data_IF_432367407251
#
_entry.id   IF_432367407251
#
_cell.length_a   1.000
_cell.length_b   1.000
_cell.length_c   1.000
_cell.angle_alpha   90.00
_cell.angle_beta   90.00
_cell.angle_gamma   90.00
#
_symmetry.space_group_name_H-M   'P 1'
#
loop_
_entity.id
_entity.type
_entity.pdbx_description
1 polymer ?
#
# COMPACT_ATOMS: atom_id res chain seq x y z
N UNK A 1 -9.52 21.87 -23.68
CA UNK A 1 -9.53 21.78 -25.75
C UNK A 1 -8.67 21.80 -27.01
N UNK A 2 -8.06 23.06 -26.69
CA UNK A 2 -6.72 22.71 -27.36
C UNK A 2 -5.50 21.42 -26.92
N UNK A 3 -5.17 21.13 -26.03
CA UNK A 3 -4.54 20.19 -25.91
C UNK A 3 -4.96 18.57 -26.66
N UNK A 4 -6.33 18.29 -26.33
CA UNK A 4 -7.30 17.36 -26.77
C UNK A 4 -7.40 17.62 -28.65
N UNK A 5 -7.18 18.69 -29.13
CA UNK A 5 -7.27 18.58 -30.71
C UNK A 5 -5.38 18.88 -30.68
N UNK A 6 -4.62 19.24 -30.14
CA UNK A 6 -3.39 19.33 -30.56
C UNK A 6 -3.04 17.21 -30.84
N UNK A 7 -3.47 16.50 -29.38
CA UNK A 7 -2.88 14.93 -29.23
C UNK A 7 -3.77 14.76 -30.65
N UNK A 8 -5.20 14.63 -30.72
CA UNK A 8 -5.68 14.45 -32.11
C UNK A 8 -5.48 14.85 -33.39
N UNK A 9 -4.56 15.72 -33.43
CA UNK A 9 -4.37 16.34 -34.82
C UNK A 9 -2.42 15.65 -35.46
N UNK A 10 -1.94 15.35 -33.78
CA UNK A 10 -1.06 14.02 -34.27
C UNK A 10 -1.79 12.32 -34.15
N UNK A 11 -2.78 12.01 -33.99
CA UNK A 11 -2.94 10.61 -33.83
C UNK A 11 -3.55 10.74 -35.46
N UNK A 12 -4.14 11.34 -36.25
CA UNK A 12 -4.77 11.59 -37.10
C UNK A 12 -4.29 10.41 -38.51
N UNK A 13 -2.83 11.23 -38.15
CA UNK A 13 -2.08 10.51 -39.80
C UNK A 13 -2.24 8.56 -39.87
N UNK A 14 -2.44 8.55 -38.65
CA UNK A 14 -2.07 6.67 -38.68
C UNK A 14 -3.45 6.24 -38.66
N UNK A 15 -4.52 7.07 -37.16
CA UNK A 15 -6.29 6.67 -37.45
C UNK A 15 -6.67 6.81 -39.16
N UNK A 16 -6.21 7.89 -39.71
CA UNK A 16 -6.85 7.88 -41.04
C UNK A 16 -6.41 7.37 -41.69
N UNK A 17 -5.36 6.46 -41.83
CA UNK A 17 -4.45 5.45 -42.66
C UNK A 17 -4.91 4.45 -42.13
N UNK A 18 -5.21 3.63 -41.15
CA UNK A 18 -5.93 2.55 -40.60
C UNK A 18 -6.94 2.66 -40.85
N UNK A 19 -7.88 3.73 -40.53
CA UNK A 19 -9.53 3.67 -41.21
C UNK A 19 -9.38 3.74 -42.64
N UNK A 20 -8.35 3.97 -43.68
CA UNK A 20 -9.00 4.04 -44.95
C UNK A 20 -8.41 2.54 -45.28
N UNK A 21 -7.20 2.02 -44.62
CA UNK A 21 -6.97 0.84 -45.10
C UNK A 21 -8.03 -0.36 -44.60
N UNK A 22 -8.76 -0.38 -43.68
CA UNK A 22 -9.71 -1.27 -42.78
C UNK A 22 -11.07 -1.27 -44.05
N UNK A 23 -11.14 -0.15 -44.94
CA UNK A 23 -12.18 -0.37 -45.89
C UNK A 23 -11.96 -0.64 -47.26
N UNK A 24 -10.53 0.09 -47.47
CA UNK A 24 -10.40 -0.43 -48.80
C UNK A 24 -9.56 -2.10 -49.04
N UNK A 25 -8.92 -2.29 -47.38
CA UNK A 25 -8.13 -3.95 -48.02
C UNK A 25 -8.82 -4.71 -47.88
N UNK A 26 -8.62 -6.11 -48.89
CA UNK A 26 -9.21 -7.21 -48.92
C UNK A 26 -8.88 -7.77 -47.50
N UNK A 27 -9.81 -8.47 -46.78
CA UNK A 27 -10.14 -9.11 -45.24
C UNK A 27 -8.97 -10.18 -44.92
N UNK A 28 -8.56 -10.64 -46.06
CA UNK A 28 -7.71 -11.82 -45.84
C UNK A 28 -6.07 -11.20 -46.04
N UNK A 29 -5.81 -9.75 -47.08
CA UNK A 29 -4.88 -8.96 -47.04
C UNK A 29 -4.66 -8.02 -46.21
N UNK A 30 -3.87 -8.61 -45.25
CA UNK A 30 -2.97 -7.60 -43.64
C UNK A 30 -4.33 -6.46 -43.63
N UNK A 31 -5.37 -6.68 -43.57
CA UNK A 31 -6.41 -5.39 -43.23
C UNK A 31 -6.67 -5.58 -42.02
N UNK A 32 -6.51 -4.22 -41.38
CA UNK A 32 -6.55 -3.63 -39.69
C UNK A 32 -7.45 -3.93 -39.27
N UNK A 33 -8.81 -4.26 -39.71
CA UNK A 33 -9.74 -4.52 -38.63
C UNK A 33 -9.68 -6.30 -38.64
N UNK A 34 -8.40 -7.04 -38.66
CA UNK A 34 -8.29 -7.95 -38.07
C UNK A 34 -7.41 -7.86 -36.79
N UNK A 35 -6.76 -6.64 -36.70
CA UNK A 35 -6.62 -5.90 -35.17
C UNK A 35 -7.50 -5.71 -34.16
N UNK A 36 -8.64 -5.76 -34.98
CA UNK A 36 -9.97 -5.28 -33.96
C UNK A 36 -10.31 -6.85 -33.24
N UNK A 37 -10.66 -7.78 -34.37
CA UNK A 37 -11.16 -9.04 -33.46
C UNK A 37 -9.81 -9.89 -32.84
N UNK A 38 -8.81 -9.67 -33.08
CA UNK A 38 -7.64 -9.65 -32.41
C UNK A 38 -7.61 -9.15 -30.62
N UNK A 39 -8.14 -7.96 -30.89
CA UNK A 39 -7.87 -6.75 -29.55
C UNK A 39 -9.61 -7.31 -29.10
N UNK A 40 -10.76 -7.99 -29.49
CA UNK A 40 -11.86 -8.29 -28.79
C UNK A 40 -11.79 -9.56 -27.77
N UNK A 41 -10.43 -10.41 -28.48
CA UNK A 41 -10.23 -11.56 -27.82
C UNK A 41 -9.13 -11.62 -26.46
N UNK A 42 -8.28 -10.71 -26.88
CA UNK A 42 -7.04 -10.58 -26.18
C UNK A 42 -6.69 -9.09 -25.58
N UNK A 43 -6.74 -8.50 -24.24
CA UNK A 43 -6.46 -7.43 -24.24
C UNK A 43 -4.90 -6.55 -24.72
N UNK A 44 -4.72 -5.75 -24.97
CA UNK A 44 -3.11 -5.42 -25.59
C UNK A 44 -2.07 -5.78 -24.52
N UNK A 45 -2.43 -5.81 -23.05
CA UNK A 45 -1.71 -6.44 -21.97
C UNK A 45 -1.01 -7.55 -22.21
N UNK A 46 -2.65 -8.62 -22.61
CA UNK A 46 -1.64 -9.93 -22.31
C UNK A 46 -1.35 -9.73 -24.45
N UNK A 47 -1.50 -9.39 -25.13
CA UNK A 47 -0.66 -9.55 -26.34
C UNK A 47 1.31 -8.94 -25.93
N UNK A 48 1.52 -7.88 -25.35
CA UNK A 48 2.40 -7.57 -25.07
C UNK A 48 3.55 -8.17 -24.30
N UNK A 49 2.71 -8.49 -23.07
CA UNK A 49 3.53 -9.46 -22.55
C UNK A 49 3.63 -11.06 -22.51
N UNK A 50 2.79 -11.32 -23.53
CA UNK A 50 3.35 -12.76 -24.30
C UNK A 50 4.31 -12.28 -25.24
N UNK A 51 4.66 -11.22 -26.16
CA UNK A 51 5.41 -10.64 -26.71
C UNK A 51 7.00 -10.93 -26.16
N UNK A 52 7.13 -10.11 -24.79
CA UNK A 52 7.70 -10.41 -24.08
C UNK A 52 8.78 -11.12 -23.70
N UNK A 53 7.24 -12.29 -23.00
CA UNK A 53 7.77 -13.59 -22.52
C UNK A 53 8.41 -14.30 -23.78
N UNK A 54 8.18 -14.08 -24.82
CA UNK A 54 8.41 -15.48 -25.78
C UNK A 54 9.93 -14.35 -26.55
N UNK A 55 10.40 -13.16 -26.15
CA UNK A 55 11.65 -12.63 -25.94
C UNK A 55 12.54 -12.76 -25.29
N UNK A 56 12.28 -13.56 -24.52
CA UNK A 56 13.20 -12.89 -23.41
C UNK A 56 12.97 -14.60 -22.48
N UNK A 57 12.13 -15.26 -22.56
CA UNK A 57 12.33 -16.62 -22.27
C UNK A 57 12.59 -16.94 -20.52
N UNK A 58 11.86 -15.74 -19.73
CA UNK A 58 12.01 -15.54 -18.58
C UNK A 58 10.69 -15.12 -17.79
N UNK A 59 10.73 -14.89 -16.60
CA UNK A 59 9.56 -14.41 -16.00
C UNK A 59 9.55 -12.49 -16.38
N UNK A 60 8.24 -12.01 -16.03
CA UNK A 60 8.42 -10.57 -15.76
C UNK A 60 8.38 -9.90 -15.14
N UNK A 61 8.86 -8.82 -14.92
CA UNK A 61 8.26 -7.90 -13.92
C UNK A 61 7.71 -6.75 -14.39
N UNK A 62 6.25 -6.61 -13.62
CA UNK A 62 5.51 -5.42 -13.35
C UNK A 62 5.56 -4.59 -12.47
N UNK A 63 5.80 -2.99 -12.14
CA UNK A 63 5.77 -2.22 -11.12
C UNK A 63 4.09 -1.84 -10.76
N UNK A 64 4.59 -1.54 -9.71
CA UNK A 64 2.82 -0.73 -8.83
C UNK A 64 1.71 -1.65 -8.61
N UNK A 65 2.03 -3.03 -9.00
CA UNK A 65 0.80 -4.24 -8.46
C UNK A 65 0.29 -4.22 -9.13
N UNK A 66 -1.16 -5.31 -8.79
CA UNK A 66 -1.85 -5.40 -9.78
C UNK A 66 -3.31 -4.04 -10.28
N UNK A 67 -3.60 -4.20 -11.49
CA UNK A 67 -4.47 -3.33 -11.74
C UNK A 67 -5.80 -3.47 -11.70
N UNK A 68 -5.90 -4.84 -11.15
CA UNK A 68 -7.11 -5.46 -11.03
C UNK A 68 -7.63 -5.19 -9.27
N UNK A 69 -8.82 -4.25 -9.39
CA UNK A 69 -9.39 -3.66 -8.58
C UNK A 69 -10.51 -4.72 -7.91
N UNK A 70 -10.75 -5.38 -6.78
CA UNK A 70 -11.86 -6.52 -6.18
C UNK A 70 -12.04 -6.26 -4.97
N UNK A 71 -11.91 -4.83 -4.15
CA UNK A 71 -12.24 -4.15 -3.07
C UNK A 71 -13.74 -3.18 -3.96
N UNK A 72 -14.47 -3.15 -3.66
CA UNK A 72 -15.72 -2.53 -4.16
C UNK A 72 -15.78 -1.55 -3.20
N UNK A 73 -14.87 -1.13 -2.64
CA UNK A 73 -15.17 0.25 -1.44
C UNK A 73 -16.27 1.23 -1.62
N UNK A 74 -17.04 1.37 -3.65
CA UNK A 74 -17.47 2.56 -3.92
C UNK A 74 -19.09 2.00 -3.79
N UNK A 75 -19.39 1.03 -3.50
CA UNK A 75 -20.58 0.17 -3.12
C UNK A 75 -21.23 0.49 -0.99
N UNK A 76 -19.93 0.81 -0.52
CA UNK A 76 -20.36 0.69 0.67
C UNK A 76 -20.37 2.49 1.00
N UNK A 77 -21.28 2.80 2.06
CA UNK A 77 -21.87 4.19 2.83
C UNK A 77 -21.52 4.61 3.74
N UNK A 78 -21.36 5.89 3.98
CA UNK A 78 -21.20 6.69 4.88
C UNK A 78 -21.93 7.13 5.43
N UNK A 79 -22.87 6.78 6.06
CA UNK A 79 -24.18 7.21 6.68
C UNK A 79 -24.57 8.43 7.39
N UNK A 80 -25.15 9.80 6.74
CA UNK A 80 -25.08 10.55 7.43
C UNK A 80 -26.32 10.99 8.83
N UNK A 81 -26.21 11.94 9.49
CA UNK A 81 -27.43 12.49 10.90
C UNK A 81 -27.79 13.86 10.78
N UNK A 82 -28.46 14.19 10.97
CA UNK A 82 -28.95 15.57 11.15
C UNK A 82 -30.31 15.79 12.05
N UNK A 83 -31.19 15.10 12.44
CA UNK A 83 -32.40 15.57 13.16
C UNK A 83 -32.04 14.49 14.37
N UNK A 84 -31.75 13.80 14.75
CA UNK A 84 -31.70 12.84 15.64
C UNK A 84 -30.40 13.07 16.59
N UNK A 85 -29.54 13.05 15.71
CA UNK A 85 -28.25 13.24 16.49
C UNK A 85 -27.50 14.57 15.45
N UNK A 86 -26.94 15.79 16.70
CA UNK A 86 -26.44 16.74 15.77
C UNK A 86 -25.27 16.56 15.71
N UNK A 87 -24.83 17.48 14.62
CA UNK A 87 -23.25 17.18 14.56
C UNK A 87 -22.76 18.48 14.96
N UNK A 88 -21.05 17.92 15.48
CA UNK A 88 -20.34 18.79 15.60
C UNK A 88 -20.19 20.09 15.31
N UNK A 89 -20.65 21.81 16.17
CA UNK A 89 -20.69 22.80 15.04
C UNK A 89 -19.33 22.99 14.67
N UNK A 90 -18.14 22.62 14.63
CA UNK A 90 -17.03 22.93 13.55
C UNK A 90 -15.89 21.85 13.86
N UNK A 91 -15.82 21.31 12.43
CA UNK A 91 -14.86 20.20 12.11
C UNK A 91 -13.47 20.14 12.37
N UNK A 92 -13.19 21.10 12.98
CA UNK A 92 -11.78 21.81 13.24
C UNK A 92 -11.54 20.98 14.33
N UNK A 93 -12.83 20.60 16.16
CA UNK A 93 -12.60 19.86 17.04
C UNK A 93 -12.68 18.33 16.67
N UNK A 94 -13.03 17.69 15.44
CA UNK A 94 -12.65 16.35 15.49
C UNK A 94 -11.28 15.87 15.32
N UNK A 95 -11.50 15.25 16.55
CA UNK A 95 -9.99 14.22 16.98
C UNK A 95 -9.72 12.99 15.96
N UNK A 96 -8.28 13.37 15.01
CA UNK A 96 -8.01 12.62 14.61
C UNK A 96 -6.33 11.49 14.88
N UNK A 97 -6.72 12.07 16.05
CA UNK A 97 -4.93 11.19 16.60
C UNK A 97 -5.10 9.62 16.90
N UNK A 98 -4.01 9.17 16.51
CA UNK A 98 -4.09 7.68 16.56
C UNK A 98 -3.15 7.42 17.27
N UNK A 99 -2.99 6.41 18.07
CA UNK A 99 -1.79 5.73 19.03
C UNK A 99 -1.81 4.37 18.64
N UNK A 100 -0.72 3.53 17.83
CA UNK A 100 -0.48 2.34 17.42
C UNK A 100 0.25 1.71 18.86
N UNK A 101 0.31 0.93 19.01
CA UNK A 101 0.78 -0.20 20.10
C UNK A 101 0.87 -0.10 21.33
N UNK A 102 -0.71 0.15 21.65
CA UNK A 102 -0.69 1.02 23.22
C UNK A 102 -0.17 0.51 24.25
N UNK A 103 -0.06 -1.38 24.56
CA UNK A 103 0.84 -2.08 25.57
C UNK A 103 2.18 -1.79 25.24
N UNK A 104 2.73 -0.89 24.17
CA UNK A 104 4.39 -0.59 24.39
C UNK A 104 4.60 0.04 25.18
N UNK A 105 5.62 0.36 26.06
CA UNK A 105 5.84 1.26 26.73
C UNK A 105 6.56 2.81 26.54
N UNK A 106 6.69 2.71 24.60
CA UNK A 106 7.10 3.88 23.98
C UNK A 106 5.99 3.76 22.89
N UNK A 107 4.53 3.91 23.26
CA UNK A 107 3.52 3.73 22.15
C UNK A 107 3.84 4.50 20.67
N UNK A 108 2.99 4.51 19.53
CA UNK A 108 3.43 5.65 18.67
C UNK A 108 2.24 6.41 18.97
N UNK A 109 2.51 7.48 18.90
CA UNK A 109 1.38 8.99 18.73
C UNK A 109 1.59 9.72 17.83
N UNK A 110 0.26 9.05 16.76
CA UNK A 110 0.31 10.06 15.81
C UNK A 110 -0.82 11.01 15.66
N UNK A 111 -0.39 12.09 14.90
CA UNK A 111 -1.60 13.32 14.66
C UNK A 111 -3.05 12.71 14.07
N UNK A 112 -2.21 11.88 13.08
CA UNK A 112 -3.44 10.92 11.93
C UNK A 112 -3.21 9.92 11.58
N UNK A 113 -4.40 9.20 11.32
CA UNK A 113 -4.47 7.48 11.04
C UNK A 113 -3.73 7.37 9.74
N UNK A 114 -3.39 8.10 8.66
CA UNK A 114 -2.67 7.67 7.86
C UNK A 114 -1.11 7.89 7.57
N UNK A 115 -0.39 6.45 7.36
CA UNK A 115 0.89 5.98 7.76
C UNK A 115 1.26 5.99 5.98
N UNK A 116 2.83 6.39 6.24
CA UNK A 116 3.15 5.48 4.75
C UNK A 116 3.83 4.30 4.50
N UNK A 117 3.34 3.56 3.83
CA UNK A 117 3.87 2.25 3.89
C UNK A 117 5.06 1.74 3.85
N UNK A 118 5.29 0.68 3.49
CA UNK A 118 6.62 0.49 3.95
C UNK A 118 7.50 -0.36 2.47
N UNK A 119 7.58 0.67 2.28
CA UNK A 119 8.81 0.69 0.90
C UNK A 119 10.25 0.79 0.51
N UNK A 120 10.77 -0.07 0.46
CA UNK A 120 12.48 0.16 0.46
C UNK A 120 13.19 0.46 -0.39
N UNK A 121 14.33 0.92 0.61
CA UNK A 121 15.52 1.70 0.00
C UNK A 121 16.08 1.02 -1.04
N UNK A 122 16.78 1.27 -2.02
CA UNK A 122 17.91 0.48 -2.90
C UNK A 122 16.62 -0.79 -3.99
N UNK A 123 15.84 -1.25 -3.05
CA UNK A 123 14.94 -2.36 -3.31
C UNK A 123 13.69 -1.75 -4.19
N UNK A 124 13.28 -0.42 -3.82
CA UNK A 124 12.22 0.05 -4.89
C UNK A 124 12.46 1.41 -4.73
N UNK A 125 12.64 2.26 -4.07
CA UNK A 125 12.64 3.87 -4.01
C UNK A 125 14.38 4.54 -3.63
N UNK A 126 14.12 5.32 -4.42
CA UNK A 126 15.66 6.23 -4.29
C UNK A 126 15.58 7.01 -3.44
N UNK A 127 16.88 7.34 -2.82
CA UNK A 127 17.08 8.01 -1.29
C UNK A 127 16.14 9.26 -1.59
N UNK A 128 16.51 10.25 -1.96
CA UNK A 128 15.47 11.20 -2.73
C UNK A 128 13.95 11.23 -2.06
N UNK A 129 13.41 10.52 -2.57
CA UNK A 129 11.85 9.78 -2.57
C UNK A 129 11.89 9.18 -0.98
N UNK A 130 12.70 8.74 -0.35
CA UNK A 130 12.71 8.22 0.87
C UNK A 130 12.63 9.02 1.63
N UNK A 131 13.62 10.37 1.74
CA UNK A 131 13.48 11.36 2.77
C UNK A 131 12.35 12.18 1.97
N UNK A 132 12.11 12.37 1.43
CA UNK A 132 10.58 13.39 1.10
C UNK A 132 9.51 12.56 1.78
N UNK A 133 9.10 11.33 1.36
CA UNK A 133 8.24 11.14 2.16
C UNK A 133 8.81 10.67 3.67
N UNK A 134 9.45 10.89 4.10
CA UNK A 134 10.04 11.19 5.87
C UNK A 134 9.36 12.07 6.24
N UNK A 135 9.93 13.27 5.22
CA UNK A 135 9.72 14.79 5.79
C UNK A 135 8.22 15.06 5.39
N UNK A 136 7.74 14.87 4.51
CA UNK A 136 6.21 14.48 4.28
C UNK A 136 5.40 14.23 5.52
N UNK A 137 5.72 12.84 5.70
CA UNK A 137 5.10 12.45 7.17
C UNK A 137 5.37 13.13 8.33
N UNK A 138 6.43 13.27 8.33
CA UNK A 138 6.58 14.26 9.95
C UNK A 138 5.82 15.67 9.83
N UNK A 139 5.73 16.51 8.31
CA UNK A 139 5.21 17.71 8.37
C UNK A 139 3.48 16.88 8.95
N UNK A 140 3.35 16.19 8.44
CA UNK A 140 1.52 15.81 8.71
C UNK A 140 1.50 15.21 10.30
N UNK A 141 2.98 15.05 10.78
CA UNK A 141 2.51 14.07 12.22
C UNK A 141 2.30 13.04 12.16
N UNK A 142 2.54 11.91 11.41
CA UNK A 142 2.53 10.77 11.40
C UNK A 142 3.95 10.17 10.77
N UNK A 143 3.81 8.59 10.56
CA UNK A 143 5.05 7.92 10.60
C UNK A 143 5.11 7.45 9.12
N UNK A 144 6.41 7.12 8.94
CA UNK A 144 6.70 6.31 7.84
C UNK A 144 7.42 5.02 7.65
N UNK A 145 7.64 4.18 6.67
CA UNK A 145 8.64 3.16 7.17
C UNK A 145 9.43 2.56 6.09
N UNK A 146 10.19 2.17 6.64
CA UNK A 146 12.36 1.68 5.71
C UNK A 146 11.50 0.84 4.75
N UNK A 147 10.90 0.06 4.79
CA UNK A 147 10.49 -1.33 3.96
C UNK A 147 11.44 -2.37 4.05
N UNK A 148 12.17 -3.47 3.19
CA UNK A 148 12.80 -4.16 3.30
C UNK A 148 14.12 -3.84 2.86
N UNK A 149 14.69 -3.49 4.13
CA UNK A 149 15.70 -2.27 4.19
C UNK A 149 16.77 -2.49 5.09
N UNK A 150 17.40 -1.81 5.41
CA UNK A 150 18.23 -1.11 6.48
C UNK A 150 18.25 0.22 6.99
N UNK A 151 17.61 1.05 8.55
CA UNK A 151 17.79 2.21 8.58
C UNK A 151 19.05 3.08 7.65
N UNK A 152 18.63 3.77 7.02
CA UNK A 152 19.28 5.16 6.20
C UNK A 152 19.40 6.30 7.05
N UNK A 153 20.60 6.63 7.23
CA UNK A 153 20.63 8.33 8.10
C UNK A 153 19.75 8.97 7.79
N UNK A 154 19.74 9.65 6.57
CA UNK A 154 19.03 10.87 6.07
C UNK A 154 17.76 10.65 6.32
N UNK A 155 17.14 9.46 5.76
CA UNK A 155 15.69 9.07 6.28
C UNK A 155 15.41 8.69 7.69
N UNK A 156 16.47 8.31 8.62
CA UNK A 156 15.80 8.80 10.21
C UNK A 156 15.78 9.84 10.69
N UNK A 157 16.79 10.48 9.95
CA UNK A 157 16.91 12.26 10.48
C UNK A 157 16.00 12.97 9.91
N UNK A 158 15.02 12.79 8.50
CA UNK A 158 13.49 12.89 7.98
C UNK A 158 12.56 12.52 9.09
N UNK A 159 12.73 11.51 9.53
CA UNK A 159 11.46 10.50 9.90
C UNK A 159 11.36 11.63 11.54
N UNK A 160 10.34 12.22 12.09
CA UNK A 160 9.78 12.10 13.32
C UNK A 160 9.40 10.49 14.14
N UNK A 161 8.78 9.87 13.22
CA UNK A 161 8.53 8.99 13.68
C UNK A 161 8.71 7.59 12.34
N UNK A 162 9.84 6.74 12.28
CA UNK A 162 9.83 5.75 11.71
C UNK A 162 9.53 4.16 11.97
N UNK A 163 8.94 3.31 11.41
CA UNK A 163 8.42 1.86 11.84
C UNK A 163 9.34 1.06 10.61
N UNK A 164 10.07 0.25 11.63
CA UNK A 164 11.32 -0.73 10.76
C UNK A 164 10.72 -1.66 10.45
N UNK A 165 11.45 -2.06 9.08
CA UNK A 165 10.72 -3.83 8.66
C UNK A 165 11.86 -4.33 8.68
N UNK A 166 11.46 -5.82 9.79
CA UNK A 166 12.13 -6.71 9.95
C UNK A 166 11.87 -7.53 9.17
N UNK A 167 12.98 -8.12 8.48
CA UNK A 167 12.60 -8.42 7.19
C UNK A 167 13.54 -9.78 6.71
N UNK A 168 13.48 -10.52 5.83
CA UNK A 168 13.92 -11.77 5.40
C UNK A 168 15.65 -11.82 4.75
N UNK A 169 15.74 -10.61 4.22
CA UNK A 169 17.11 -10.57 3.92
C UNK A 169 18.04 -10.30 5.24
N UNK A 170 17.45 -9.92 5.93
CA UNK A 170 18.17 -9.72 7.52
C UNK A 170 18.96 -8.11 7.97
N UNK A 171 19.03 -7.24 6.88
CA UNK A 171 19.36 -6.11 6.70
C UNK A 171 19.19 -5.22 7.93
N UNK A 172 18.08 -5.29 8.13
CA UNK A 172 17.29 -4.62 9.75
C UNK A 172 17.49 -5.09 10.48
N UNK A 173 17.82 -6.12 10.91
CA UNK A 173 17.61 -7.04 12.12
C UNK A 173 18.58 -7.04 12.76
N UNK A 174 19.27 -6.54 13.80
CA UNK A 174 20.38 -6.40 14.07
C UNK A 174 20.06 -5.05 15.23
N UNK A 175 20.53 -5.67 16.32
CA UNK A 175 20.44 -4.61 17.37
C UNK A 175 20.57 -2.95 17.47
N UNK A 176 21.40 -2.67 16.67
CA UNK A 176 22.10 -1.48 16.30
C UNK A 176 20.97 -0.88 15.50
N UNK A 177 20.50 -1.81 14.33
CA UNK A 177 19.29 -0.81 13.27
C UNK A 177 17.94 -0.83 14.51
N UNK A 178 17.94 -1.32 14.99
CA UNK A 178 16.26 -1.91 15.84
C UNK A 178 16.41 -1.17 17.12
N UNK A 179 17.37 -0.21 17.51
CA UNK A 179 17.30 0.51 18.87
C UNK A 179 17.23 2.10 17.79
N UNK A 180 17.45 2.63 16.73
CA UNK A 180 16.98 3.73 15.60
C UNK A 180 15.24 3.77 15.47
N UNK A 181 14.42 2.98 15.63
CA UNK A 181 13.22 2.64 15.20
C UNK A 181 12.23 3.54 15.74
N UNK A 182 11.02 3.15 15.95
CA UNK A 182 10.21 3.99 16.63
C UNK A 182 8.39 2.63 16.93
N UNK A 183 9.00 1.88 15.57
CA UNK A 183 8.50 0.82 15.86
C UNK A 183 8.47 -0.58 15.08
N UNK A 184 8.50 -1.66 15.56
CA UNK A 184 9.23 -2.67 14.86
C UNK A 184 8.11 -3.47 14.38
N UNK A 185 7.76 -3.58 12.60
CA UNK A 185 7.22 -4.48 11.82
C UNK A 185 7.86 -5.92 11.47
N UNK A 186 7.88 -6.91 11.62
CA UNK A 186 8.17 -8.22 11.26
C UNK A 186 7.16 -8.80 9.65
N UNK A 187 8.09 -8.58 8.50
CA UNK A 187 7.61 -8.73 7.62
C UNK A 187 7.35 -10.22 7.14
N UNK A 188 6.41 -10.74 7.08
CA UNK A 188 5.57 -12.36 6.51
C UNK A 188 5.24 -12.19 4.80
N UNK A 189 4.44 -11.17 4.56
CA UNK A 189 3.65 -11.39 3.37
C UNK A 189 3.68 -9.68 3.12
N UNK A 190 3.26 -9.35 1.71
CA UNK A 190 3.36 -8.22 1.00
C UNK A 190 1.57 -8.29 -0.10
N UNK A 191 1.01 -7.55 -0.63
CA UNK A 191 -0.06 -8.14 -0.93
C UNK A 191 0.29 -8.65 -2.60
N UNK A 192 1.24 -7.73 -3.20
CA UNK A 192 1.47 -7.72 -4.69
C UNK A 192 2.75 -9.38 -4.68
N UNK A 193 3.08 -9.77 -3.93
CA UNK A 193 3.94 -11.03 -3.64
C UNK A 193 3.68 -11.99 -3.14
N UNK A 194 2.57 -12.04 -2.55
CA UNK A 194 1.39 -12.82 -1.34
C UNK A 194 2.59 -12.65 -0.24
N UNK A 195 3.14 -13.88 0.38
CA UNK A 195 4.25 -14.51 1.50
C UNK A 195 5.21 -15.25 0.96
N UNK A 196 6.37 -15.18 1.38
CA UNK A 196 6.85 -16.55 1.68
C UNK A 196 7.71 -16.74 0.48
N UNK A 197 8.11 -15.85 -0.56
CA UNK A 197 9.06 -16.69 -1.89
C UNK A 197 10.06 -15.78 -1.69
N UNK A 198 11.44 -16.45 -2.55
CA UNK A 198 12.77 -15.51 -2.51
C UNK A 198 12.46 -14.41 -3.78
N UNK A 199 12.98 -13.56 -3.50
CA UNK A 199 13.39 -12.42 -4.66
C UNK A 199 14.91 -11.77 -4.53
N UNK A 200 15.50 -12.03 -5.79
CA UNK A 200 16.67 -12.06 -6.21
C UNK A 200 16.93 -10.68 -6.25
N UNK A 201 17.88 -9.85 -6.36
CA UNK A 201 18.45 -8.72 -6.79
C UNK A 201 19.64 -8.90 -6.98
N UNK A 202 19.80 -8.75 -9.09
CA UNK A 202 21.24 -9.20 -9.14
C UNK A 202 22.16 -7.93 -8.75
N UNK A 203 23.72 -8.57 -8.37
CA UNK A 203 25.03 -7.37 -8.02
C UNK A 203 24.84 -6.42 -8.33
N UNK A 204 24.64 -6.03 -9.73
CA UNK A 204 24.83 -5.37 -11.18
C UNK A 204 24.02 -4.77 -10.90
N UNK A 205 22.13 -4.29 -10.28
CA UNK A 205 21.25 -3.61 -10.37
C UNK A 205 21.35 -3.13 -8.73
N UNK A 206 22.27 -3.60 -7.66
CA UNK A 206 22.72 -2.96 -6.64
C UNK A 206 23.73 -2.14 -6.60
N UNK A 207 23.82 -0.83 -6.24
CA UNK A 207 24.38 0.88 -6.19
C UNK A 207 25.44 -0.10 -5.06
N UNK A 208 26.51 0.51 -4.72
CA UNK A 208 27.69 0.58 -4.06
C UNK A 208 26.89 0.69 -2.73
N UNK A 209 26.25 1.77 -2.34
CA UNK A 209 25.87 2.67 -0.91
C UNK A 209 24.79 1.64 -0.47
N UNK A 210 24.37 1.06 -1.29
CA UNK A 210 23.20 0.03 -0.73
C UNK A 210 23.97 -1.39 -0.64
N UNK A 211 24.83 -1.88 -0.91
CA UNK A 211 25.79 -2.87 -0.84
C UNK A 211 26.58 -2.79 0.82
N UNK A 212 26.78 -1.13 1.05
CA UNK A 212 27.56 -1.20 2.36
C UNK A 212 26.30 -1.13 3.16
N UNK A 213 25.28 -0.68 3.18
CA UNK A 213 23.85 -0.37 3.80
C UNK A 213 23.58 -1.58 4.34
N UNK A 214 23.32 -2.74 3.21
CA UNK A 214 22.96 -4.49 3.58
C UNK A 214 23.83 -5.15 4.01
N UNK A 215 25.00 -4.95 4.11
CA UNK A 215 26.00 -5.65 4.28
C UNK A 215 26.53 -6.49 3.51
N UNK A 216 25.79 -6.47 2.29
CA UNK A 216 26.48 -7.58 0.87
C UNK A 216 27.35 -7.16 -0.36
N UNK A 217 28.23 -8.16 -0.70
CA UNK A 217 29.39 -7.99 -1.36
C UNK A 217 29.19 -7.53 -2.60
N UNK A 218 29.88 -7.07 -3.21
CA UNK A 218 30.15 -6.20 -4.13
C UNK A 218 29.94 -7.00 -5.73
N UNK A 219 29.82 -8.49 -5.63
CA UNK A 219 29.47 -9.30 -6.44
C UNK A 219 28.68 -10.75 -6.33
N UNK A 220 27.88 -9.88 -5.16
CA UNK A 220 27.02 -11.09 -4.52
C UNK A 220 25.13 -10.46 -4.59
N UNK A 221 24.72 -11.11 -4.96
CA UNK A 221 23.15 -11.12 -5.21
C UNK A 221 22.44 -10.57 -3.87
N UNK A 222 21.59 -9.70 -3.82
CA UNK A 222 20.71 -9.47 -2.04
C UNK A 222 19.89 -10.82 -2.60
N UNK A 223 19.30 -11.27 -1.37
CA UNK A 223 18.60 -12.25 -1.31
C UNK A 223 17.46 -11.98 -0.17
N UNK A 224 16.11 -11.44 -0.50
CA UNK A 224 15.05 -11.99 0.17
C UNK A 224 14.50 -13.08 0.30
N UNK A 225 14.47 -14.01 1.75
CA UNK A 225 14.62 -15.32 1.61
C UNK A 225 13.09 -15.34 1.46
N UNK A 226 12.73 -16.84 0.82
CA UNK A 226 11.18 -17.30 1.04
C UNK A 226 10.86 -17.47 2.90
N UNK A 227 11.67 -17.97 3.76
CA UNK A 227 11.54 -17.42 5.40
C UNK A 227 12.70 -16.74 5.89
N UNK A 228 12.55 -16.41 6.60
CA UNK A 228 13.34 -15.88 7.87
C UNK A 228 14.57 -16.87 7.89
N UNK A 229 15.73 -16.37 8.24
CA UNK A 229 16.89 -17.36 8.63
C UNK A 229 16.28 -17.96 10.08
N UNK A 230 16.58 -18.78 10.41
CA UNK A 230 16.31 -19.67 11.72
C UNK A 230 14.98 -19.80 11.88
N UNK A 231 13.97 -19.84 11.23
CA UNK A 231 12.57 -19.89 11.36
C UNK A 231 12.37 -21.22 10.22
N UNK A 232 11.65 -22.13 11.53
CA UNK A 232 10.94 -23.41 10.73
C UNK A 232 9.89 -23.55 10.88
N UNK A 233 8.89 -22.92 12.21
CA UNK A 233 7.83 -23.24 12.19
C UNK A 233 7.21 -21.90 12.83
N UNK A 234 5.61 -22.29 12.78
CA UNK A 234 4.63 -21.08 13.56
C UNK A 234 5.51 -20.53 14.63
N UNK A 235 6.01 -22.05 15.83
CA UNK A 235 6.52 -21.55 16.96
C UNK A 235 7.85 -20.38 16.98
N UNK A 236 8.35 -20.74 16.02
CA UNK A 236 9.84 -20.08 15.95
C UNK A 236 9.35 -18.18 15.62
N UNK A 237 8.16 -18.01 14.81
CA UNK A 237 7.52 -16.99 14.41
C UNK A 237 7.52 -16.30 15.95
N UNK A 238 6.37 -16.84 17.05
CA UNK A 238 5.88 -16.46 17.82
C UNK A 238 7.16 -16.28 18.86
N UNK A 239 7.88 -16.91 19.12
CA UNK A 239 8.90 -16.77 19.99
C UNK A 239 9.75 -15.75 19.71
N UNK A 240 10.38 -15.07 18.52
CA UNK A 240 10.49 -14.73 17.39
C UNK A 240 9.70 -12.80 17.91
N UNK A 241 8.80 -13.05 17.91
CA UNK A 241 8.24 -11.67 18.42
C UNK A 241 8.30 -11.45 19.55
N UNK A 242 7.66 -12.49 20.48
CA UNK A 242 7.56 -12.42 21.82
C UNK A 242 9.01 -11.88 22.72
N UNK A 243 10.11 -12.05 21.96
CA UNK A 243 11.34 -11.89 22.17
C UNK A 243 11.72 -10.15 21.51
N UNK A 244 11.61 -9.48 20.51
CA UNK A 244 11.50 -8.45 20.25
C UNK A 244 10.30 -7.57 21.06
N UNK A 245 9.19 -8.30 21.47
CA UNK A 245 8.77 -6.94 22.41
C UNK A 245 9.08 -7.32 24.06
N UNK A 246 9.48 -8.16 24.46
CA UNK A 246 10.52 -8.22 25.68
C UNK A 246 11.67 -6.94 25.80
N UNK A 247 12.55 -7.23 24.41
CA UNK A 247 13.88 -6.68 24.03
C UNK A 247 13.69 -4.87 24.05
N UNK A 248 12.69 -4.58 22.94
CA UNK A 248 12.44 -3.04 23.04
C UNK A 248 11.47 -2.72 23.31
N UNK A 249 11.15 -1.49 23.49
CA UNK A 249 10.15 -0.48 24.57
C UNK A 249 9.17 0.12 23.64
N UNK A 250 9.19 -0.37 22.26
CA UNK A 250 8.80 0.15 21.22
C UNK A 250 7.96 -0.82 20.47
N UNK A 251 6.52 -0.46 19.94
CA UNK A 251 5.49 -1.41 19.16
C UNK A 251 6.25 -2.05 18.58
N UNK A 252 5.78 -3.75 18.62
CA UNK A 252 6.36 -4.90 17.83
C UNK A 252 5.03 -5.33 17.02
N UNK A 253 4.98 -5.68 15.97
CA UNK A 253 3.66 -5.86 14.91
C UNK A 253 4.41 -6.75 14.00
N UNK A 254 3.36 -7.44 13.24
CA UNK A 254 3.27 -8.31 12.04
C UNK A 254 2.57 -8.15 11.06
N UNK A 255 2.94 -8.07 9.74
CA UNK A 255 2.73 -8.24 8.41
C UNK A 255 2.82 -9.41 8.04
N UNK A 256 1.26 -9.14 7.37
CA UNK A 256 0.75 -10.13 6.95
C UNK A 256 0.13 -10.28 5.40
N UNK A 257 0.28 -10.96 4.12
CA UNK A 257 -0.32 -10.56 2.95
C UNK A 257 -1.66 -10.91 3.16
N UNK A 258 -2.54 -10.39 2.37
CA UNK A 258 -4.21 -10.76 2.77
C UNK A 258 -4.45 -12.46 2.09
N UNK A 259 -5.03 -13.54 2.61
CA UNK A 259 -4.60 -14.87 2.43
C UNK A 259 -6.38 -15.00 2.46
N UNK A 260 -6.89 -16.37 1.90
CA UNK A 260 -8.19 -17.22 2.52
C UNK A 260 -8.13 -17.71 3.75
N UNK A 261 -6.78 -17.90 4.08
CA UNK A 261 -6.42 -18.59 5.28
C UNK A 261 -5.85 -17.64 6.58
N UNK A 262 -6.82 -16.17 6.52
CA UNK A 262 -6.47 -14.98 7.51
C UNK A 262 -6.78 -15.69 8.87
N UNK A 263 -7.73 -16.42 8.87
CA UNK A 263 -8.09 -16.71 10.39
C UNK A 263 -7.02 -17.74 11.23
N UNK A 264 -6.80 -18.48 10.51
CA UNK A 264 -5.53 -19.64 10.71
C UNK A 264 -4.17 -18.89 11.31
N UNK A 265 -3.77 -17.61 9.93
CA UNK A 265 -2.81 -17.08 10.47
C UNK A 265 -3.19 -16.55 11.91
N UNK A 266 -3.93 -15.54 12.01
CA UNK A 266 -4.42 -14.94 12.74
C UNK A 266 -4.50 -14.99 14.47
N UNK A 267 -4.84 -16.66 14.43
CA UNK A 267 -4.82 -17.68 15.28
C UNK A 267 -3.22 -18.09 15.62
N UNK A 268 -2.44 -18.14 14.68
CA UNK A 268 -0.91 -17.88 15.54
C UNK A 268 -0.64 -16.72 15.74
N UNK A 269 -0.96 -15.44 15.39
CA UNK A 269 -0.70 -14.21 15.64
C UNK A 269 -1.17 -13.79 17.28
N UNK A 270 -2.10 -14.71 17.43
CA UNK A 270 -2.97 -14.29 18.68
C UNK A 270 -2.35 -15.10 19.98
N UNK A 271 -1.27 -15.75 19.68
CA UNK A 271 -0.19 -16.60 20.86
C UNK A 271 0.67 -15.34 20.74
N UNK A 272 1.35 -14.75 20.00
CA UNK A 272 2.00 -13.90 20.38
C UNK A 272 1.97 -12.58 21.39
N UNK A 273 2.86 -12.01 21.86
CA UNK A 273 2.32 -10.33 22.54
C UNK A 273 2.85 -9.33 21.46
N UNK A 274 2.62 -9.64 20.29
CA UNK A 274 2.33 -8.51 19.10
C UNK A 274 1.54 -7.24 19.71
N UNK A 275 1.65 -5.87 19.42
CA UNK A 275 1.29 -4.80 19.57
C UNK A 275 -0.13 -4.55 18.43
N UNK A 276 0.25 -4.75 17.33
CA UNK A 276 -0.30 -4.56 15.88
C UNK A 276 -0.11 -5.29 14.80
N UNK A 277 -1.03 -5.68 14.06
CA UNK A 277 -1.15 -6.47 12.90
C UNK A 277 -1.41 -5.61 11.55
N UNK A 278 -0.51 -5.72 11.07
CA UNK A 278 -0.92 -5.10 9.46
C UNK A 278 -1.19 -6.07 8.56
N UNK A 279 -2.33 -6.10 8.02
CA UNK A 279 -2.53 -6.34 6.58
C UNK A 279 -2.72 -6.34 5.44
N UNK A 280 -1.84 -6.72 4.39
CA UNK A 280 -1.93 -6.00 3.15
C UNK A 280 -2.70 -6.52 1.76
N UNK A 281 -3.78 -6.28 1.54
CA UNK A 281 -4.44 -7.25 0.10
C UNK A 281 -3.91 -7.12 -0.82
N UNK A 282 -4.61 -8.45 -1.65
CA UNK A 282 -3.49 -7.98 -3.23
C UNK A 282 -3.94 -7.00 -3.72
N UNK A 283 -4.63 -6.04 -4.05
CA UNK A 283 -4.37 -4.60 -4.49
C UNK A 283 -3.07 -4.22 -3.70
N UNK A 284 -2.42 -4.39 -2.87
CA UNK A 284 -0.83 -3.70 -2.59
C UNK A 284 -0.20 -3.50 -3.84
N UNK A 285 0.49 -2.63 -3.56
CA UNK A 285 1.79 -2.68 -4.68
C UNK A 285 3.09 -2.78 -4.60
N UNK A 286 3.91 -2.38 -5.71
CA UNK A 286 5.71 -2.88 -5.15
C UNK A 286 6.08 -2.06 -6.41
N UNK A 287 7.35 -2.08 -6.69
CA UNK A 287 8.64 -1.51 -7.49
C UNK A 287 8.49 -2.68 -8.79
N UNK A 288 8.90 -4.05 -8.16
CA UNK A 288 8.49 -4.90 -9.04
C UNK A 288 7.58 -6.61 -8.98
N UNK A 289 7.25 -6.76 -9.25
CA UNK A 289 6.87 -8.35 -9.38
C UNK A 289 5.91 -9.41 -9.93
N UNK A 290 5.84 -10.43 -10.21
CA UNK A 290 5.82 -11.33 -11.65
C UNK A 290 4.14 -11.00 -11.33
N UNK A 291 3.50 -10.89 -12.51
CA UNK A 291 2.24 -10.48 -13.17
C UNK A 291 1.05 -11.54 -12.40
N UNK A 292 1.12 -12.98 -12.28
CA UNK A 292 0.75 -13.77 -12.14
C UNK A 292 0.90 -13.48 -10.37
N UNK A 293 1.36 -13.04 -9.43
CA UNK A 293 1.69 -13.27 -8.43
C UNK A 293 0.70 -11.62 -7.58
N UNK A 294 0.95 -10.96 -8.69
CA UNK A 294 0.29 -9.93 -8.66
C UNK A 294 -1.43 -9.65 -8.99
N UNK A 295 -1.75 -10.73 -10.58
CA UNK A 295 -3.32 -10.45 -10.02
C UNK A 295 -4.04 -11.66 -10.09
N UNK A 296 -3.17 -13.02 -9.55
CA UNK A 296 -3.39 -14.40 -8.98
C UNK A 296 -3.49 -15.00 -7.23
N UNK A 297 -2.53 -14.13 -6.99
CA UNK A 297 -2.43 -14.49 -5.46
C UNK A 297 -2.89 -13.43 -4.09
N UNK A 298 -3.57 -14.15 -3.57
CA UNK A 298 -3.72 -13.28 -2.11
C UNK A 298 -5.82 -12.92 -2.02
N UNK A 299 -5.84 -12.09 -1.18
CA UNK A 299 -7.05 -11.72 -0.92
C UNK A 299 -7.28 -10.21 -0.77
N UNK A 300 -8.51 -9.78 -1.89
CA UNK A 300 -8.35 -8.16 -1.74
C UNK A 300 -8.47 -7.31 -0.44
N UNK A 301 -8.12 -6.14 0.07
CA UNK A 301 -8.09 -5.81 0.93
C UNK A 301 -9.45 -5.64 2.15
N UNK A 302 -10.70 -5.35 1.64
CA UNK A 302 -11.82 -5.10 1.91
C UNK A 302 -12.73 -6.18 2.79
N UNK A 303 -11.96 -7.25 2.26
CA UNK A 303 -12.34 -8.54 2.64
C UNK A 303 -11.70 -9.12 3.88
N UNK A 304 -10.23 -8.87 3.62
CA UNK A 304 -9.18 -9.09 4.52
C UNK A 304 -9.58 -8.37 5.28
N UNK A 305 -9.85 -7.34 5.69
CA UNK A 305 -10.22 -6.29 6.81
C UNK A 305 -11.57 -6.97 7.29
N UNK A 306 -12.31 -7.20 6.94
CA UNK A 306 -13.70 -7.84 7.16
C UNK A 306 -13.51 -8.79 8.05
N UNK A 307 -12.84 -10.09 7.38
CA UNK A 307 -12.75 -11.27 8.01
C UNK A 307 -12.00 -11.25 9.36
N UNK A 308 -10.71 -10.44 9.17
CA UNK A 308 -9.96 -10.39 10.35
C UNK A 308 -10.39 -9.39 11.69
N UNK A 309 -11.43 -8.55 11.46
CA UNK A 309 -11.88 -7.67 12.70
C UNK A 309 -13.00 -8.62 13.20
N UNK A 310 -13.55 -9.58 12.15
CA UNK A 310 -14.75 -10.31 12.38
C UNK A 310 -14.30 -11.17 14.04
N UNK A 311 -13.20 -12.05 12.99
CA UNK A 311 -12.45 -12.87 13.77
C UNK A 311 -11.76 -12.87 15.16
N UNK A 312 -11.22 -11.13 15.17
CA UNK A 312 -10.60 -10.09 16.24
C UNK A 312 -11.81 -10.17 17.48
N UNK A 313 -12.68 -9.85 16.86
CA UNK A 313 -13.94 -9.88 17.52
C UNK A 313 -14.49 -11.10 18.31
N UNK A 314 -15.03 -11.73 17.39
CA UNK A 314 -15.28 -13.48 17.53
C UNK A 314 -14.48 -13.95 18.89
N UNK A 315 -13.05 -13.77 18.94
CA UNK A 315 -11.76 -14.57 19.66
C UNK A 315 -11.79 -13.62 20.83
N UNK A 316 -12.47 -12.18 21.21
CA UNK A 316 -11.69 -11.31 22.47
C UNK A 316 -10.67 -10.90 22.23
N UNK A 317 -10.26 -10.77 21.39
CA UNK A 317 -8.90 -10.45 20.40
C UNK A 317 -8.38 -9.00 19.99
N UNK A 318 -9.25 -8.13 20.01
CA UNK A 318 -9.79 -6.95 19.19
C UNK A 318 -9.29 -5.75 20.39
N UNK A 319 -9.13 -6.20 21.63
CA UNK A 319 -8.11 -5.30 22.58
C UNK A 319 -6.20 -5.49 22.53
N UNK A 320 -5.98 -6.78 22.06
CA UNK A 320 -4.76 -6.86 22.18
C UNK A 320 -3.99 -6.67 20.96
N UNK A 321 -4.89 -6.29 20.24
CA UNK A 321 -4.12 -5.74 18.60
C UNK A 321 -4.74 -4.60 17.94
N UNK A 322 -3.95 -3.45 17.73
CA UNK A 322 -4.11 -2.73 16.99
C UNK A 322 -3.98 -3.24 15.15
N UNK A 323 -4.78 -2.84 14.09
CA UNK A 323 -5.26 -3.50 13.10
C UNK A 323 -4.56 -2.11 12.26
N UNK A 324 -3.87 -2.18 10.92
CA UNK A 324 -3.78 -1.65 10.48
C UNK A 324 -3.50 -2.19 8.96
N UNK A 325 -4.29 -1.67 8.20
CA UNK A 325 -4.76 -1.93 6.59
C UNK A 325 -4.34 -1.41 5.68
N UNK A 326 -3.51 -2.54 4.33
CA UNK A 326 -3.35 -1.77 3.20
C UNK A 326 -3.33 -2.52 1.65
N UNK A 327 -3.34 -1.37 0.96
CA UNK A 327 -3.71 -2.59 -0.56
C UNK A 327 -4.86 -1.79 -1.20
N UNK A 328 -4.71 -1.26 -2.03
CA UNK A 328 -5.55 -0.28 -3.05
C UNK A 328 -6.52 0.53 -2.77
N UNK A 329 -5.64 1.54 -1.48
CA UNK A 329 -6.13 2.88 -0.32
C UNK A 329 -5.73 3.50 -1.01
N UNK A 330 -6.40 4.57 -1.67
CA UNK A 330 -6.10 5.62 -2.34
C UNK A 330 -7.24 6.98 -2.16
N UNK A 331 -8.08 6.81 -1.14
CA UNK A 331 -9.58 8.04 -1.00
C UNK A 331 -9.33 8.33 0.72
N UNK A 332 -9.76 9.54 1.32
CA UNK A 332 -10.15 9.74 2.43
C UNK A 332 -11.62 8.55 2.40
N UNK A 333 -12.10 8.87 1.57
CA UNK A 333 -13.58 8.01 1.76
C UNK A 333 -13.31 6.17 1.82
N UNK A 334 -12.01 5.93 1.30
CA UNK A 334 -11.80 4.22 1.39
C UNK A 334 -10.92 4.27 2.91
N UNK A 335 -10.10 5.28 3.18
CA UNK A 335 -9.51 5.50 4.36
C UNK A 335 -10.51 5.50 5.93
N UNK A 336 -11.70 6.10 5.42
CA UNK A 336 -12.82 5.98 6.90
C UNK A 336 -13.56 5.10 6.40
N UNK A 337 -13.94 4.64 5.26
CA UNK A 337 -14.53 3.19 6.04
C UNK A 337 -13.97 2.39 6.16
N UNK A 338 -12.31 1.95 5.75
CA UNK A 338 -11.51 1.37 6.35
C UNK A 338 -11.48 1.10 8.08
N UNK A 339 -11.88 2.43 8.39
CA UNK A 339 -11.48 2.67 10.34
C UNK A 339 -12.75 2.06 10.75
N UNK A 340 -14.07 2.13 9.99
CA UNK A 340 -15.29 2.13 10.26
C UNK A 340 -15.11 1.09 10.17
N UNK A 341 -14.86 0.08 9.50
CA UNK A 341 -15.17 -1.54 9.49
C UNK A 341 -13.96 -2.11 10.53
N UNK A 342 -13.38 -1.27 11.06
CA UNK A 342 -12.72 -1.54 12.65
C UNK A 342 -11.13 -1.49 12.51
N UNK A 343 -10.32 -1.13 11.08
CA UNK A 343 -9.02 -0.50 11.52
C UNK A 343 -8.60 0.51 12.21
N UNK A 344 -7.34 0.49 12.44
CA UNK A 344 -6.61 1.19 13.95
C UNK A 344 -5.80 2.43 13.21
N UNK A 345 -5.58 2.50 11.73
CA UNK A 345 -5.03 2.61 10.80
C UNK A 345 -4.88 2.26 9.50
N UNK A 346 -4.78 3.30 8.42
CA UNK A 346 -3.97 2.83 7.04
C UNK A 346 -2.71 2.71 6.57
N UNK A 347 -2.49 1.80 5.95
CA UNK A 347 -0.87 2.41 5.17
C UNK A 347 -1.28 2.36 3.39
N UNK A 348 -0.72 3.78 3.33
CA UNK A 348 -0.78 4.15 2.02
C UNK A 348 0.96 4.37 1.33
N UNK A 349 0.73 3.36 -0.02
CA UNK A 349 1.87 3.63 -0.85
C UNK A 349 1.54 4.27 -2.18
N UNK A 350 1.48 3.97 -3.22
CA UNK A 350 1.09 4.14 -4.51
C UNK A 350 0.59 5.64 -4.94
N UNK A 351 -0.45 5.59 -3.99
CA UNK A 351 -1.56 7.05 -3.86
C UNK A 351 -0.33 8.11 -3.47
N UNK A 352 0.38 7.69 -2.08
CA UNK A 352 1.55 8.77 -1.82
C UNK A 352 2.46 9.26 -2.49
N UNK A 353 3.29 8.27 -3.26
CA UNK A 353 4.08 8.17 -4.48
C UNK A 353 3.81 9.86 -5.54
N UNK A 354 2.45 9.45 -5.90
CA UNK A 354 1.78 10.45 -6.95
C UNK A 354 1.63 11.53 -6.33
N UNK A 355 0.99 11.41 -5.07
CA UNK A 355 1.14 12.72 -4.53
C UNK A 355 2.38 13.71 -4.63
N UNK A 356 3.10 12.59 -4.26
CA UNK A 356 4.78 13.44 -3.79
C UNK A 356 5.29 13.76 -4.66
N UNK A 357 4.97 13.37 -6.10
CA UNK A 357 5.51 14.05 -7.47
C UNK A 357 4.51 14.49 -8.30
N UNK A 358 3.59 15.28 -7.97
CA UNK A 358 2.44 15.77 -8.49
C UNK A 358 2.80 16.76 -9.88
N UNK A 359 3.30 18.28 -8.93
CA UNK A 359 4.22 19.03 -10.35
C UNK A 359 5.09 18.43 -11.08
N UNK A 360 6.27 17.70 -10.58
CA UNK A 360 7.32 17.29 -10.78
C UNK A 360 6.98 16.15 -12.09
N UNK A 361 5.83 15.66 -11.57
CA UNK A 361 5.73 14.36 -12.77
C UNK A 361 6.10 15.19 -14.53
N UNK A 362 5.79 16.56 -15.09
CA UNK A 362 5.76 17.01 -16.05
C UNK A 362 7.75 17.02 -16.51
N UNK A 363 8.60 16.58 -15.18
CA UNK A 363 9.49 16.28 -15.80
C UNK A 363 9.88 14.68 -16.46
N UNK A 364 8.75 14.43 -16.68
CA UNK A 364 8.74 12.88 -17.13
C UNK A 364 7.98 12.57 -18.32
N UNK A 365 6.58 13.58 -18.55
CA UNK A 365 6.04 13.05 -19.52
C UNK A 365 5.97 14.30 -20.77
N UNK A 366 5.78 14.02 -21.68
CA UNK A 366 5.34 12.61 -22.76
C UNK A 366 5.80 11.59 -22.77
N UNK A 367 7.53 11.71 -22.31
CA UNK A 367 8.61 10.39 -22.75
C UNK A 367 8.65 9.29 -21.94
N UNK A 368 8.58 10.02 -20.83
CA UNK A 368 8.55 8.29 -19.79
C UNK A 368 7.37 8.23 -18.55
N UNK A 369 7.44 7.44 -18.06
CA UNK A 369 6.29 7.62 -16.83
C UNK A 369 6.74 7.87 -15.57
N UNK A 370 5.79 8.90 -14.62
CA UNK A 370 6.40 9.85 -14.19
C UNK A 370 6.73 8.56 -12.68
N UNK A 371 6.41 7.57 -12.70
CA UNK A 371 7.03 6.80 -11.25
C UNK A 371 8.84 6.62 -11.33
N UNK A 372 9.12 7.06 -12.72
CA UNK A 372 10.85 7.15 -12.63
C UNK A 372 11.36 7.98 -12.02
N UNK A 373 10.72 8.47 -11.53
CA UNK A 373 11.14 9.89 -10.32
C UNK A 373 11.21 9.51 -9.00
N UNK A 374 10.68 8.31 -8.85
CA UNK A 374 10.38 7.49 -7.58
C UNK A 374 11.33 6.49 -7.25
N UNK A 375 11.43 5.20 -7.87
CA UNK A 375 12.28 4.42 -8.15
C UNK A 375 13.03 4.40 -8.23
N UNK A 376 14.06 3.57 -7.25
CA UNK A 376 15.93 3.38 -7.53
C UNK A 376 16.10 3.22 -8.65
N UNK A 377 15.44 1.94 -9.51
CA UNK A 377 15.87 1.83 -11.23
C UNK A 377 15.24 2.99 -12.31
N UNK A 378 14.67 3.88 -11.38
CA UNK A 378 14.18 5.11 -11.88
C UNK A 378 15.35 5.94 -12.77
N UNK A 379 15.15 6.12 -14.41
CA UNK A 379 16.36 7.13 -15.05
C UNK A 379 16.15 8.61 -14.63
N UNK A 380 14.94 8.85 -14.01
CA UNK A 380 14.68 9.93 -13.81
C UNK A 380 15.08 11.04 -12.13
N UNK A 381 14.92 9.66 -11.28
CA UNK A 381 15.40 9.89 -9.63
C UNK A 381 16.10 11.13 -9.17
N UNK A 382 17.28 11.67 -10.09
CA UNK A 382 18.09 12.56 -9.96
C UNK A 382 17.58 13.80 -9.99
N UNK A 383 16.25 13.93 -10.44
CA UNK A 383 15.42 15.12 -10.94
C UNK A 383 14.71 15.39 -9.96
N UNK A 384 14.34 14.33 -9.12
CA UNK A 384 13.48 14.96 -7.75
C UNK A 384 13.49 16.10 -6.54
N UNK A 385 12.72 16.40 -7.02
CA UNK A 385 13.20 17.95 -5.69
C UNK A 385 12.42 17.32 -4.52
N UNK A 386 13.27 16.84 -3.51
CA UNK A 386 12.91 16.41 -2.31
C UNK A 386 12.27 17.50 -1.15
N UNK A 387 12.41 18.64 -0.95
CA UNK A 387 11.44 19.53 -0.85
C UNK A 387 10.42 19.76 -1.20
N UNK A 388 10.17 19.93 -2.26
CA UNK A 388 8.57 19.73 -2.99
C UNK A 388 7.69 19.01 -3.29
N UNK A 389 8.87 17.53 -2.85
CA UNK A 389 7.73 16.44 -2.67
C UNK A 389 7.12 16.10 -1.29
N UNK A 390 8.08 16.59 -0.42
CA UNK A 390 7.57 16.27 0.88
C UNK A 390 6.73 17.44 1.21
N UNK A 391 6.51 18.65 0.72
CA UNK A 391 5.63 19.66 0.75
C UNK A 391 3.96 18.79 -0.23
N UNK A 392 3.97 18.37 -1.22
CA UNK A 392 3.27 18.15 -1.62
C UNK A 392 2.18 16.70 -0.88
N UNK A 393 3.32 15.40 -0.51
CA UNK A 393 2.70 14.90 0.37
C UNK A 393 2.22 15.44 1.50
N UNK A 394 2.59 16.38 1.89
CA UNK A 394 2.04 16.94 3.28
C UNK A 394 1.00 17.52 3.02
N UNK A 395 0.44 18.28 1.95
CA UNK A 395 -0.54 18.30 1.78
C UNK A 395 -2.37 17.90 1.24
N UNK A 396 -1.55 16.79 0.83
CA UNK A 396 -2.23 15.64 -0.05
C UNK A 396 -2.50 14.92 1.44
N UNK A 397 -2.12 14.78 2.56
CA UNK A 397 -2.13 13.98 3.56
C UNK A 397 -2.97 15.32 4.34
N UNK A 398 -2.55 16.23 4.42
CA UNK A 398 -3.43 17.41 5.61
C UNK A 398 -5.44 17.60 4.56
N UNK A 399 -5.32 17.76 3.35
CA UNK A 399 -6.46 18.00 2.43
C UNK A 399 -7.20 16.17 3.26
N UNK A 400 -6.59 15.23 2.80
CA UNK A 400 -7.49 14.19 3.16
C UNK A 400 -7.92 14.02 4.53
N UNK A 401 -7.35 14.46 5.27
CA UNK A 401 -7.35 14.39 6.89
C UNK A 401 -8.67 15.49 6.90
N UNK A 402 -8.39 16.75 6.29
CA UNK A 402 -9.45 17.59 6.66
C UNK A 402 -10.95 17.23 5.87
N UNK A 403 -11.02 16.54 4.84
CA UNK A 403 -12.22 15.14 4.23
C UNK A 403 -12.49 14.84 5.14
N UNK A 404 -11.51 13.93 5.61
CA UNK A 404 -12.24 13.27 6.73
C UNK A 404 -13.00 13.28 7.66
N UNK A 405 -12.37 14.49 8.35
CA UNK A 405 -13.54 15.66 9.51
C UNK A 405 -14.80 15.98 9.11
N UNK A 406 -14.99 16.09 7.96
CA UNK A 406 -16.27 16.86 7.05
C UNK A 406 -17.35 15.75 7.01
N UNK A 407 -16.78 14.59 6.50
CA UNK A 407 -17.03 13.62 6.15
C UNK A 407 -17.65 12.67 8.39
N UNK A 408 -16.29 12.50 8.91
CA UNK A 408 -17.13 12.49 10.09
C UNK A 408 -17.82 13.45 11.18
N UNK A 409 -17.76 14.98 10.65
CA UNK A 409 -19.16 15.73 11.08
C UNK A 409 -20.48 14.93 10.53
N UNK A 410 -20.46 14.98 9.38
CA UNK A 410 -21.42 14.63 8.59
C UNK A 410 -22.18 13.70 9.06
N UNK A 411 -21.32 12.12 9.77
CA UNK A 411 -21.90 11.22 10.66
C UNK A 411 -22.18 11.53 12.09
N UNK A 412 -22.01 12.60 12.55
CA UNK A 412 -22.20 13.11 13.95
C UNK A 412 -20.84 12.45 14.76
N UNK A 413 -19.71 12.29 14.57
CA UNK A 413 -18.52 11.76 14.84
C UNK A 413 -17.64 13.02 15.88
N UNK A 414 -17.32 12.88 16.80
CA UNK A 414 -16.37 13.82 17.40
C UNK A 414 -14.98 13.15 17.31
N UNK A 415 -14.48 12.09 16.97
CA UNK A 415 -13.28 11.40 16.82
C UNK A 415 -12.90 10.54 15.95
N UNK A 416 -12.05 10.52 14.42
CA UNK A 416 -12.02 9.37 13.64
C UNK A 416 -12.41 7.98 14.06
N UNK A 417 -12.18 7.73 15.75
CA UNK A 417 -11.88 6.58 16.06
C UNK A 417 -13.49 5.72 16.99
N UNK A 418 -14.02 7.37 16.27
CA UNK A 418 -15.95 6.78 16.86
C UNK A 418 -16.30 6.28 15.68
N UNK A 419 -16.06 6.28 14.72
CA UNK A 419 -16.47 5.87 13.70
C UNK A 419 -16.91 3.69 13.83
N UNK A 420 -18.08 3.24 13.57
CA UNK A 420 -17.85 2.26 13.16
C UNK A 420 -18.80 1.36 12.05
N UNK A 421 -18.85 0.19 12.39
CA UNK A 421 -19.76 -0.44 11.14
C UNK A 421 -21.27 -0.05 11.38
N UNK A 422 -21.41 0.65 12.19
CA UNK A 422 -22.83 1.43 12.27
C UNK A 422 -22.92 2.51 11.44
N UNK A 423 -22.43 2.80 11.09
CA UNK A 423 -22.08 4.40 10.33
C UNK A 423 -22.06 3.85 8.82
N UNK A 424 -21.90 2.71 8.50
CA UNK A 424 -21.58 2.12 6.92
C UNK A 424 -23.22 1.41 6.56
N UNK A 425 -23.48 2.04 5.30
CA UNK A 425 -24.20 0.66 4.60
C UNK A 425 -23.86 0.16 3.69
N UNK A 426 -24.33 -0.70 3.12
CA UNK A 426 -24.20 -0.54 1.52
C UNK A 426 -25.81 -1.63 1.00
N UNK A 427 -26.16 -1.45 -0.55
CA UNK A 427 -27.35 -1.67 -1.12
C UNK A 427 -27.37 -2.84 -1.84
N UNK A 428 -26.00 -3.72 -1.14
CA UNK A 428 -25.35 -5.13 -2.11
C UNK A 428 -25.70 -6.25 -0.43
N UNK A 429 -26.81 -6.70 -0.94
CA UNK A 429 -27.02 -7.66 0.49
C UNK A 429 -26.04 -8.82 1.16
N UNK A 430 -25.06 -9.49 0.05
CA UNK A 430 -23.79 -10.37 0.34
C UNK A 430 -23.03 -9.38 0.83
N UNK A 431 -22.80 -8.37 0.29
CA UNK A 431 -21.82 -7.40 0.71
C UNK A 431 -21.68 -7.30 2.31
N UNK A 432 -22.82 -6.57 2.42
CA UNK A 432 -23.81 -6.58 3.90
C UNK A 432 -23.31 -7.67 5.02
N UNK A 433 -23.66 -8.99 4.42
CA UNK A 433 -23.92 -9.69 5.36
C UNK A 433 -22.07 -10.41 5.58
N UNK A 434 -21.25 -9.42 4.45
CA UNK A 434 -19.70 -10.23 4.39
C UNK A 434 -19.33 -9.53 5.81
N UNK A 435 -19.58 -8.18 5.43
CA UNK A 435 -18.42 -7.41 6.28
C UNK A 435 -19.57 -6.66 7.43
N UNK A 436 -20.73 -7.50 8.13
CA UNK A 436 -21.30 -7.29 8.73
C UNK A 436 -21.40 -6.23 9.49
N UNK A 437 -22.23 -4.89 8.05
CA UNK A 437 -22.56 -3.74 8.09
C UNK A 437 -24.39 -3.68 7.89
N UNK A 438 -25.35 -2.51 7.92
CA UNK A 438 -26.41 -2.53 7.58
C UNK A 438 -26.45 -2.88 5.62
N UNK A 439 -27.34 -3.64 5.51
CA UNK A 439 -28.34 -3.48 4.04
C UNK A 439 -29.42 -2.61 4.23
N UNK A 440 -29.51 -1.35 3.24
CA UNK A 440 -29.84 -0.77 2.92
C UNK A 440 -31.53 -0.76 2.84
N UNK A 441 -31.71 -1.74 2.15
CA UNK A 441 -33.12 -2.25 2.16
C UNK A 441 -33.85 -2.50 3.15
N UNK A 442 -33.42 -2.72 4.21
CA UNK A 442 -34.15 -2.92 5.25
C UNK A 442 -34.33 -1.30 6.13
N UNK A 443 -35.31 -1.37 6.59
CA UNK A 443 -35.32 -0.59 8.04
C UNK A 443 -34.93 -0.47 9.05
N UNK A 444 -34.01 0.96 9.63
CA UNK A 444 -33.24 0.98 11.25
C UNK A 444 -34.62 0.87 11.97
N UNK A 445 -34.52 -0.26 12.13
CA UNK A 445 -35.50 -0.82 13.90
C UNK A 445 -35.14 0.39 14.65
#
# INVERSE_FOLDING_TARGET
MLGWWLMMKTLNPFVDDAAQKMFTLDYHDDNPFLAVTVTEKLSPRAIVEAAVRAELGTELARPLGSPVVLSPWHKILLNPRQLFQIPENDYKKIDTKTVIGSRAKKPLKLEIPIIITAMSHGGSLSSKMKIALAKGASIAGTATNTGESAVIDNEREAAEFLIGQYNRGGWLNTPEQLKRVDAIEVQLGQGAWGGAIDEIMPAKSIEKYIKEAWHVKDNEDAIIHARMPGISSSQDIINLINKLKSEYDVPVGIKIAGTDFIEEELKVISQTEADFITIDGSEGGTSSAYPTLEDDVGLPTLYSLARAISWLEDNNSRNKFDVIITGGLSTPGHFLKAMALGADAVYIGTIALFAAIQTQAIKAIPSKTPVQLALHMGKLKDKLDVDEAAAHLANFLKSSVTEMKYAAQATCKRSIKELSKDDLVTVDKDLAELLRIRYAGHPRK
#
